data_IF_457804611324
#
_entry.id   IF_457804611324
#
_cell.length_a   1.000
_cell.length_b   1.000
_cell.length_c   1.000
_cell.angle_alpha   90.00
_cell.angle_beta   90.00
_cell.angle_gamma   90.00
#
_symmetry.space_group_name_H-M   'P 1'
#
loop_
_entity.id
_entity.type
_entity.pdbx_description
1 polymer ?
#
# COMPACT_ATOMS: atom_id res chain seq x y z
N UNK A 1 7.96 -6.31 -9.31
CA UNK A 1 9.56 -6.64 -10.21
C UNK A 1 9.59 -7.77 -10.29
N UNK A 2 9.71 -8.28 -11.43
CA UNK A 2 10.07 -9.45 -11.96
C UNK A 2 11.67 -9.41 -12.06
N UNK A 3 12.26 -10.93 -11.46
CA UNK A 3 13.61 -10.97 -11.13
C UNK A 3 13.69 -12.56 -11.63
N UNK A 4 14.63 -13.28 -12.52
CA UNK A 4 14.76 -14.09 -12.70
C UNK A 4 16.08 -13.96 -13.55
N UNK A 5 16.92 -15.07 -13.89
CA UNK A 5 18.17 -15.81 -14.92
C UNK A 5 17.73 -16.85 -15.75
N UNK A 6 18.67 -16.40 -16.80
CA UNK A 6 19.31 -17.45 -17.43
C UNK A 6 20.01 -18.66 -17.33
N UNK A 7 19.71 -19.70 -17.53
CA UNK A 7 20.90 -21.09 -17.44
C UNK A 7 20.18 -21.77 -18.79
N UNK A 8 21.12 -21.29 -19.44
CA UNK A 8 20.96 -22.24 -21.10
C UNK A 8 20.32 -21.38 -21.59
N UNK A 9 19.41 -22.01 -22.21
CA UNK A 9 18.04 -21.86 -22.95
C UNK A 9 16.92 -21.41 -22.05
N UNK A 10 16.66 -21.94 -20.71
CA UNK A 10 15.64 -21.72 -19.69
C UNK A 10 15.76 -20.49 -19.30
N UNK A 11 14.25 -20.20 -18.55
CA UNK A 11 14.39 -18.68 -17.67
C UNK A 11 14.14 -19.22 -16.80
N UNK A 12 14.82 -19.32 -15.58
CA UNK A 12 14.64 -19.71 -14.11
C UNK A 12 14.33 -18.12 -12.79
N UNK A 13 13.00 -18.30 -13.11
CA UNK A 13 12.39 -17.17 -12.05
C UNK A 13 13.10 -17.28 -10.58
N UNK A 14 13.33 -16.02 -9.62
CA UNK A 14 13.63 -16.40 -8.46
C UNK A 14 12.78 -16.84 -7.51
N UNK A 15 13.61 -17.67 -6.78
CA UNK A 15 12.82 -18.77 -5.92
C UNK A 15 13.30 -18.38 -4.68
N UNK A 16 12.50 -18.17 -3.76
CA UNK A 16 13.05 -17.77 -2.29
C UNK A 16 12.54 -19.08 -1.71
N UNK A 17 13.66 -19.46 -0.90
CA UNK A 17 13.49 -21.03 0.34
C UNK A 17 12.87 -20.68 1.40
N UNK A 18 12.19 -21.13 2.03
CA UNK A 18 11.74 -20.82 3.57
C UNK A 18 12.79 -21.04 4.72
N UNK A 19 13.39 -20.37 4.54
CA UNK A 19 14.79 -20.38 5.75
C UNK A 19 14.71 -19.24 6.65
N UNK A 20 15.22 -19.40 7.84
CA UNK A 20 15.31 -17.84 8.75
C UNK A 20 15.84 -16.53 8.32
N UNK A 21 16.28 -16.05 6.96
CA UNK A 21 16.48 -14.97 6.53
C UNK A 21 15.55 -14.44 6.18
N UNK A 22 15.00 -15.48 5.12
CA UNK A 22 13.60 -14.60 3.97
C UNK A 22 12.33 -14.72 5.09
N UNK A 23 12.30 -15.33 5.79
CA UNK A 23 11.27 -15.46 7.19
C UNK A 23 11.52 -14.52 7.78
N UNK A 24 12.41 -13.68 8.73
CA UNK A 24 12.89 -13.08 9.41
C UNK A 24 12.44 -11.75 8.18
N UNK A 25 12.86 -11.64 6.71
CA UNK A 25 12.70 -10.62 6.64
C UNK A 25 11.53 -10.43 5.82
N UNK A 26 10.02 -11.51 6.01
CA UNK A 26 8.82 -11.52 5.67
C UNK A 26 8.17 -11.26 6.66
N UNK A 27 8.99 -11.47 8.38
CA UNK A 27 7.87 -11.10 9.16
C UNK A 27 8.24 -9.37 9.56
N UNK A 28 9.62 -8.53 9.40
CA UNK A 28 9.87 -7.77 9.59
C UNK A 28 8.35 -6.33 8.65
N UNK A 29 8.58 -7.15 7.74
CA UNK A 29 7.77 -6.31 6.37
C UNK A 29 6.33 -6.78 6.67
N UNK A 30 5.68 -7.42 7.52
CA UNK A 30 4.85 -7.60 7.98
C UNK A 30 4.25 -6.79 9.00
N UNK A 31 5.25 -7.22 10.41
CA UNK A 31 4.97 -5.94 11.49
C UNK A 31 5.33 -4.70 10.61
N UNK A 32 5.93 -4.33 10.16
CA UNK A 32 5.64 -2.77 9.34
C UNK A 32 4.23 -2.05 8.92
N UNK A 33 3.84 -3.25 8.15
CA UNK A 33 2.40 -2.68 7.75
C UNK A 33 1.38 -2.79 8.78
N UNK A 34 1.74 -3.50 9.87
CA UNK A 34 0.82 -3.86 11.06
C UNK A 34 0.85 -2.69 11.65
N UNK A 35 2.07 -1.92 12.14
CA UNK A 35 2.27 -0.57 12.44
C UNK A 35 1.97 0.47 11.77
N UNK A 36 1.68 0.89 11.19
CA UNK A 36 1.07 1.70 9.83
C UNK A 36 0.10 1.77 9.67
N UNK A 37 -0.49 0.93 10.15
CA UNK A 37 -2.53 0.96 10.31
C UNK A 37 -3.05 1.83 10.82
N UNK A 38 -3.63 3.20 10.12
CA UNK A 38 -4.37 4.08 10.47
C UNK A 38 -3.19 5.63 10.13
N UNK A 39 -1.75 5.20 9.61
CA UNK A 39 -0.87 5.83 8.59
C UNK A 39 -1.03 6.17 7.57
N UNK A 40 -0.66 7.47 7.06
CA UNK A 40 -0.46 7.77 5.51
C UNK A 40 0.46 6.56 4.53
N UNK A 41 -0.05 6.56 3.31
CA UNK A 41 0.54 5.76 2.65
C UNK A 41 1.67 6.25 2.43
N UNK A 42 2.18 7.74 2.40
CA UNK A 42 3.49 8.31 2.38
C UNK A 42 4.24 8.21 3.46
N UNK A 43 3.95 7.99 4.85
CA UNK A 43 4.71 7.28 5.97
C UNK A 43 5.26 5.98 5.71
N UNK A 44 4.15 5.20 5.31
CA UNK A 44 4.97 3.51 4.97
C UNK A 44 6.01 3.28 3.83
N UNK A 45 5.65 4.31 2.62
CA UNK A 45 6.86 4.49 1.54
C UNK A 45 8.23 4.99 2.09
N UNK A 46 7.78 5.96 3.45
CA UNK A 46 9.08 5.90 3.68
C UNK A 46 9.92 5.10 4.71
N UNK A 47 8.64 4.70 4.92
CA UNK A 47 9.49 3.64 6.41
C UNK A 47 10.33 2.10 5.82
N UNK A 48 9.50 2.11 4.36
CA UNK A 48 9.58 1.02 2.99
C UNK A 48 11.23 1.19 2.89
N UNK A 49 11.31 2.41 2.74
CA UNK A 49 12.74 3.10 1.81
C UNK A 49 13.69 3.17 3.06
N UNK A 50 13.48 3.49 4.43
CA UNK A 50 14.50 3.21 5.18
C UNK A 50 14.79 1.70 5.32
N UNK A 51 14.05 1.14 5.55
CA UNK A 51 14.22 -0.37 5.41
C UNK A 51 14.88 -1.41 4.21
N UNK A 52 14.65 -0.57 2.66
CA UNK A 52 15.70 -0.92 2.02
C UNK A 52 17.18 -0.73 1.85
N UNK A 53 17.50 0.89 2.73
CA UNK A 53 18.84 0.98 2.53
C UNK A 53 19.44 0.10 3.19
N UNK A 54 19.31 -0.55 4.27
CA UNK A 54 19.94 -1.62 4.72
C UNK A 54 20.62 -2.90 4.44
N UNK A 55 20.44 -2.91 3.13
CA UNK A 55 20.62 -4.70 2.40
C UNK A 55 20.69 -4.24 1.05
N UNK A 56 21.21 -5.01 0.56
CA UNK A 56 21.42 -5.60 -1.16
C UNK A 56 20.68 -6.09 -1.26
N UNK A 57 19.67 -6.92 -0.76
CA UNK A 57 18.08 -8.10 -1.17
C UNK A 57 16.96 -6.85 -1.22
N UNK A 58 17.11 -5.10 -1.73
CA UNK A 58 16.57 -4.18 -1.75
C UNK A 58 14.86 -4.82 -2.97
N UNK A 59 15.29 -5.52 -3.79
CA UNK A 59 14.77 -5.85 -5.08
C UNK A 59 13.57 -7.00 -4.36
N UNK A 60 13.79 -7.88 -3.21
CA UNK A 60 13.16 -8.93 -3.12
C UNK A 60 12.25 -8.31 -1.71
N UNK A 61 12.21 -7.09 -0.66
CA UNK A 61 12.14 -6.14 -0.30
C UNK A 61 11.14 -5.20 -1.08
N UNK A 62 11.18 -4.71 -1.74
CA UNK A 62 9.93 -4.20 -2.51
C UNK A 62 9.30 -5.28 -3.31
N UNK A 63 9.49 -6.74 -3.81
CA UNK A 63 8.84 -7.12 -4.51
C UNK A 63 7.65 -8.15 -3.05
N UNK A 64 8.15 -8.55 -1.63
CA UNK A 64 7.03 -9.10 -0.33
C UNK A 64 6.56 -7.77 -0.15
N UNK A 65 6.95 -5.97 0.07
CA UNK A 65 6.09 -5.28 0.17
C UNK A 65 5.20 -4.97 -1.19
N UNK A 66 5.48 -5.04 -1.92
CA UNK A 66 3.98 -4.77 -3.35
C UNK A 66 3.05 -5.74 -3.40
N UNK A 67 3.62 -7.03 -2.92
CA UNK A 67 2.62 -8.28 -2.53
C UNK A 67 1.53 -7.41 -1.21
N UNK A 68 2.30 -7.96 -0.54
CA UNK A 68 1.57 -6.85 1.16
C UNK A 68 0.60 -5.88 0.46
N UNK A 69 1.21 -4.59 -0.18
CA UNK A 69 0.42 -3.75 -0.04
C UNK A 69 -1.06 -4.15 -1.18
N UNK A 70 -0.46 -4.89 -2.28
CA UNK A 70 -1.77 -5.00 -3.28
C UNK A 70 -2.89 -6.25 -2.71
N UNK A 71 -2.14 -6.96 -1.68
CA UNK A 71 -3.20 -8.45 -1.99
C UNK A 71 -3.69 -8.70 -0.40
N UNK A 72 -3.19 -7.87 0.82
CA UNK A 72 -3.49 -7.47 2.24
C UNK A 72 -3.87 -6.36 2.73
N UNK A 73 -3.50 -4.91 2.14
CA UNK A 73 -4.11 -4.28 2.99
C UNK A 73 -4.94 -2.69 1.98
N UNK A 74 -5.91 -2.71 2.55
CA UNK A 74 -6.65 -1.57 1.96
C UNK A 74 -6.56 0.14 2.33
N UNK A 75 -6.24 0.83 1.53
CA UNK A 75 -6.03 2.45 1.51
C UNK A 75 -7.14 3.27 0.96
N UNK A 76 -7.80 3.97 2.17
CA UNK A 76 -8.90 5.03 1.79
C UNK A 76 -8.82 6.07 1.77
N UNK A 77 -9.37 7.11 0.89
CA UNK A 77 -9.12 8.25 1.06
C UNK A 77 -10.34 8.56 2.38
N UNK A 78 -9.45 9.70 3.43
CA UNK A 78 -9.82 10.04 4.90
C UNK A 78 -10.53 11.06 4.75
N UNK A 79 -11.73 12.10 4.31
CA UNK A 79 -11.98 13.07 4.59
C UNK A 79 -13.69 13.69 4.82
N UNK A 80 -13.66 14.86 5.12
CA UNK A 80 -15.17 14.85 5.95
C UNK A 80 -16.31 15.36 4.33
N UNK A 81 -15.57 15.51 3.66
CA UNK A 81 -16.19 15.63 2.13
C UNK A 81 -15.15 15.36 1.07
N UNK A 82 -15.85 14.76 -0.48
CA UNK A 82 -14.91 14.50 -1.72
C UNK A 82 -14.32 15.84 -1.38
N UNK A 83 -12.60 15.49 -1.68
CA UNK A 83 -11.61 16.07 -0.97
C UNK A 83 -11.74 17.51 -2.52
N UNK A 84 -11.97 17.59 -4.05
CA UNK A 84 -12.62 18.39 -4.62
C UNK A 84 -14.01 19.44 -4.40
N UNK A 85 -14.78 18.86 -3.51
CA UNK A 85 -15.62 19.96 -2.98
C UNK A 85 -15.22 20.84 -1.59
N UNK A 86 -14.70 20.07 -0.81
CA UNK A 86 -13.77 20.46 0.35
C UNK A 86 -12.77 21.85 -0.06
N UNK A 87 -11.80 21.18 -1.33
CA UNK A 87 -11.02 22.34 -2.11
C UNK A 87 -11.60 23.60 -2.02
N UNK A 88 -12.77 23.44 -3.02
CA UNK A 88 -13.55 24.40 -3.50
C UNK A 88 -14.34 25.17 -2.48
N UNK A 89 -14.91 24.85 -1.05
CA UNK A 89 -15.49 25.13 0.15
C UNK A 89 -14.23 26.20 0.91
N UNK A 90 -13.35 25.51 1.08
CA UNK A 90 -12.13 26.20 1.51
C UNK A 90 -11.71 27.74 0.84
N UNK A 91 -10.96 27.35 -0.65
CA UNK A 91 -10.67 28.16 -1.59
C UNK A 91 -11.67 29.15 -1.73
N UNK A 92 -12.79 29.29 -1.39
CA UNK A 92 -14.02 30.31 -1.70
C UNK A 92 -14.35 30.90 -0.37
N UNK A 93 -13.47 30.31 0.80
CA UNK A 93 -13.71 31.13 1.43
C UNK A 93 -12.42 32.10 1.96
N UNK A 94 -11.40 31.42 1.66
CA UNK A 94 -9.97 31.84 0.99
C UNK A 94 -9.85 33.44 0.52
N UNK A 95 -10.37 33.22 -0.85
CA UNK A 95 -11.00 34.18 -1.82
C UNK A 95 -11.43 35.39 -1.18
N UNK A 96 -12.36 35.75 0.19
CA UNK A 96 -12.73 36.75 0.67
C UNK A 96 -11.71 37.48 1.64
N UNK A 97 -10.69 37.17 1.84
CA UNK A 97 -9.60 38.40 2.64
C UNK A 97 -8.36 37.95 1.82
N UNK A 98 -7.40 38.99 2.49
CA UNK A 98 -5.95 38.96 1.55
C UNK A 98 -5.10 37.98 2.54
N UNK A 99 -4.48 36.85 1.75
CA UNK A 99 -3.71 35.73 2.16
C UNK A 99 -3.16 36.12 3.50
N UNK A 100 -3.45 35.62 4.54
CA UNK A 100 -2.42 35.48 5.76
C UNK A 100 -2.50 33.95 6.86
N UNK A 101 -1.56 33.52 7.01
CA UNK A 101 -1.81 32.34 7.94
C UNK A 101 -2.80 31.88 9.11
N UNK A 102 -2.72 33.44 9.86
CA UNK A 102 -4.06 33.50 10.90
C UNK A 102 -5.39 33.21 9.98
N UNK A 103 -5.42 34.44 8.44
CA UNK A 103 -6.84 34.41 7.92
C UNK A 103 -7.10 32.57 7.22
N UNK A 104 -5.85 31.41 6.96
CA UNK A 104 -5.63 30.47 6.49
C UNK A 104 -6.55 29.39 7.81
N UNK A 105 -5.69 29.75 8.74
CA UNK A 105 -6.01 28.76 10.68
C UNK A 105 -7.69 29.04 10.24
N UNK A 106 -7.89 30.51 10.54
CA UNK A 106 -9.72 31.04 10.71
C UNK A 106 -10.69 30.42 9.35
N UNK A 107 -10.24 30.09 8.39
CA UNK A 107 -10.67 29.61 7.46
C UNK A 107 -11.52 28.37 7.65
N UNK A 108 -10.19 27.24 8.41
CA UNK A 108 -10.28 26.01 8.72
C UNK A 108 -11.31 25.83 9.66
N UNK A 109 -11.24 26.74 10.98
CA UNK A 109 -12.23 26.69 11.84
C UNK A 109 -13.86 27.24 11.45
N UNK A 110 -14.21 28.27 10.85
CA UNK A 110 -14.94 28.53 9.95
C UNK A 110 -15.43 27.12 9.50
N UNK A 111 -14.83 26.47 8.74
CA UNK A 111 -15.51 25.57 7.65
C UNK A 111 -15.71 24.25 8.31
N UNK A 112 -15.10 24.11 9.48
CA UNK A 112 -15.23 23.03 9.98
C UNK A 112 -16.02 23.16 11.20
N UNK A 113 -17.07 24.17 11.57
CA UNK A 113 -18.11 24.53 12.25
C UNK A 113 -19.31 24.14 11.14
N UNK A 114 -19.30 25.08 9.90
CA UNK A 114 -20.11 24.89 9.25
C UNK A 114 -20.54 23.21 8.08
N UNK A 115 -19.26 22.54 8.47
CA UNK A 115 -19.18 20.90 8.23
C UNK A 115 -19.88 20.40 8.96
N UNK A 116 -19.54 20.72 10.86
CA UNK A 116 -20.27 20.00 11.87
C UNK A 116 -21.86 19.97 11.40
N UNK A 117 -22.32 21.31 11.50
CA UNK A 117 -23.91 21.33 11.48
C UNK A 117 -24.09 20.89 10.29
N UNK A 118 -23.85 21.25 9.07
CA UNK A 118 -24.35 20.04 7.92
C UNK A 118 -24.40 18.80 7.77
N UNK A 119 -23.24 18.05 8.41
CA UNK A 119 -23.40 16.61 8.66
C UNK A 119 -23.67 16.01 10.16
N UNK A 120 -24.11 17.34 10.91
CA UNK A 120 -24.60 16.40 12.36
C UNK A 120 -23.69 15.62 13.17
N UNK A 121 -22.34 15.83 12.41
CA UNK A 121 -21.35 15.15 13.16
C UNK A 121 -19.98 16.21 13.44
N UNK A 122 -19.37 16.29 14.94
CA UNK A 122 -18.12 17.20 15.10
C UNK A 122 -16.88 16.84 13.85
N UNK A 123 -16.70 17.62 12.77
CA UNK A 123 -15.66 18.07 12.46
C UNK A 123 -14.69 18.92 12.94
N UNK A 124 -13.26 18.59 12.63
CA UNK A 124 -12.15 19.39 13.34
C UNK A 124 -11.37 20.17 11.93
N UNK A 125 -10.81 20.99 12.49
CA UNK A 125 -9.72 22.13 11.72
C UNK A 125 -9.05 20.92 11.01
N UNK A 126 -8.28 20.18 11.76
CA UNK A 126 -7.21 19.02 11.64
C UNK A 126 -8.02 18.32 10.34
N UNK A 127 -8.72 17.45 10.54
CA UNK A 127 -9.77 16.89 9.31
C UNK A 127 -9.67 17.73 8.11
N UNK A 128 -10.42 18.29 8.26
CA UNK A 128 -10.74 19.23 7.14
C UNK A 128 -9.12 19.61 6.29
N UNK A 129 -7.96 19.48 7.38
CA UNK A 129 -6.49 20.39 6.82
C UNK A 129 -5.75 18.49 5.87
N UNK A 130 -6.28 17.61 6.57
CA UNK A 130 -5.82 16.12 5.99
C UNK A 130 -6.77 15.98 5.08
N UNK A 131 -8.05 15.92 5.09
CA UNK A 131 -8.73 15.85 3.89
C UNK A 131 -8.94 16.57 2.57
N UNK A 132 -8.24 18.03 2.23
CA UNK A 132 -8.02 18.78 1.32
C UNK A 132 -7.57 18.16 0.38
N UNK A 133 -6.21 17.31 0.80
CA UNK A 133 -5.54 16.38 -0.57
C UNK A 133 -5.36 14.93 -0.06
N UNK A 134 -6.26 14.24 0.60
CA UNK A 134 -6.34 12.80 0.83
C UNK A 134 -6.87 11.73 -0.39
N UNK A 135 -7.34 12.48 -1.31
CA UNK A 135 -7.51 12.15 -2.61
C UNK A 135 -6.14 11.67 -3.24
N UNK A 136 -4.53 12.13 -2.95
CA UNK A 136 -3.36 12.26 -3.58
C UNK A 136 -3.58 10.42 -3.20
N UNK A 137 -2.80 9.35 -4.06
CA UNK A 137 -1.94 8.04 -3.44
C UNK A 137 -1.15 8.07 -2.08
N UNK A 138 -0.27 9.65 -2.13
CA UNK A 138 0.14 9.36 -0.46
C UNK A 138 -0.37 9.69 0.27
N UNK A 139 -1.41 10.80 0.59
CA UNK A 139 -1.95 10.90 1.75
C UNK A 139 -3.33 9.69 1.85
N UNK A 140 -3.55 8.90 0.98
CA UNK A 140 -4.24 7.73 1.65
C UNK A 140 -3.86 7.20 2.67
N UNK A 141 -5.13 6.77 3.36
CA UNK A 141 -4.68 6.08 5.13
C UNK A 141 -4.84 4.80 4.74
N UNK A 142 -4.10 4.10 5.38
CA UNK A 142 -3.83 2.37 5.62
C UNK A 142 -5.18 1.98 6.25
N UNK A 143 -6.16 1.60 6.04
CA UNK A 143 -7.26 1.98 7.25
C UNK A 143 -7.54 0.26 7.46
N UNK A 144 -7.21 -0.84 6.87
CA UNK A 144 -7.13 -2.85 7.10
C UNK A 144 -6.14 -3.08 6.40
N UNK A 145 -5.25 -3.86 7.39
CA UNK A 145 -4.36 -4.85 6.58
C UNK A 145 -4.68 -6.37 7.61
N UNK A 146 -4.93 -7.32 6.49
CA UNK A 146 -4.74 -8.83 6.62
C UNK A 146 -3.61 -9.35 6.62
N UNK A 147 -2.84 -9.27 7.84
CA UNK A 147 -1.53 -9.85 7.75
C UNK A 147 -0.92 -11.87 7.28
N UNK A 148 -0.46 -11.93 6.02
CA UNK A 148 -0.11 -12.75 6.19
C UNK A 148 0.59 -13.77 6.60
N UNK A 149 0.72 -15.36 6.98
CA UNK A 149 2.21 -15.53 7.64
C UNK A 149 3.26 -15.38 6.92
N UNK A 150 4.29 -15.08 7.46
CA UNK A 150 5.70 -15.09 6.81
C UNK A 150 6.38 -16.05 5.55
N UNK A 151 5.64 -17.32 5.40
CA UNK A 151 6.16 -18.44 4.56
C UNK A 151 4.59 -18.66 3.61
N UNK A 152 3.85 -17.87 3.87
CA UNK A 152 1.97 -17.29 3.20
C UNK A 152 2.72 -16.70 2.16
N UNK A 153 3.09 -15.54 2.41
CA UNK A 153 4.02 -14.12 1.54
C UNK A 153 4.68 -14.47 0.60
N UNK A 154 6.08 -15.46 1.05
CA UNK A 154 6.75 -16.14 0.26
C UNK A 154 6.52 -17.00 -0.96
N UNK A 155 5.52 -17.69 -0.66
CA UNK A 155 4.61 -18.94 -1.39
C UNK A 155 4.31 -17.77 -2.96
N UNK A 156 3.66 -16.76 -1.99
CA UNK A 156 2.77 -15.78 -3.06
C UNK A 156 3.82 -14.93 -3.86
N UNK A 157 5.12 -14.89 -3.12
CA UNK A 157 5.99 -14.17 -4.37
C UNK A 157 6.62 -15.06 -5.12
N UNK A 158 7.07 -16.20 -4.51
CA UNK A 158 7.30 -17.62 -5.67
C UNK A 158 6.46 -17.57 -6.90
N UNK A 159 5.20 -17.83 -6.44
CA UNK A 159 3.65 -17.90 -7.68
C UNK A 159 4.36 -16.57 -8.55
N UNK A 160 3.89 -15.15 -7.41
CA UNK A 160 4.37 -14.30 -8.46
C UNK A 160 5.30 -14.08 -9.67
N UNK A 161 6.54 -14.47 -9.32
CA UNK A 161 7.78 -14.93 -10.16
C UNK A 161 7.66 -15.45 -11.23
N UNK A 162 6.70 -16.90 -10.91
CA UNK A 162 6.47 -17.47 -11.85
C UNK A 162 5.59 -17.04 -12.91
N UNK A 163 4.62 -16.64 -12.73
CA UNK A 163 3.95 -15.87 -13.38
C UNK A 163 3.53 -15.18 -14.21
N UNK A 164 5.04 -13.94 -13.60
CA UNK A 164 5.55 -13.00 -13.92
C UNK A 164 6.18 -13.40 -15.45
N UNK A 165 6.59 -14.89 -15.48
CA UNK A 165 7.49 -15.10 -17.09
C UNK A 165 6.76 -15.43 -17.63
N UNK A 166 5.72 -16.26 -17.30
CA UNK A 166 4.30 -17.10 -18.23
C UNK A 166 3.63 -15.51 -19.24
N UNK A 167 3.57 -14.05 -18.56
CA UNK A 167 2.97 -13.18 -18.86
C UNK A 167 3.84 -12.50 -20.36
N UNK A 168 5.20 -13.47 -20.88
CA UNK A 168 6.34 -13.29 -21.47
C UNK A 168 6.15 -13.77 -22.97
N UNK A 169 5.32 -15.31 -22.02
CA UNK A 169 5.21 -16.44 -23.24
C UNK A 169 4.52 -16.50 -24.55
N UNK A 170 5.16 -17.12 -25.45
CA UNK A 170 4.28 -16.85 -26.97
C UNK A 170 2.98 -18.60 -27.02
N UNK A 171 3.64 -18.83 -25.78
CA UNK A 171 3.46 -20.55 -26.03
C UNK A 171 3.14 -21.29 -24.78
N UNK A 172 2.40 -21.88 -24.04
CA UNK A 172 2.42 -22.76 -23.11
C UNK A 172 1.90 -23.93 -23.32
N UNK A 173 3.06 -24.93 -22.94
CA UNK A 173 2.57 -26.37 -23.21
C UNK A 173 2.31 -27.50 -21.78
N UNK A 174 1.32 -27.87 -21.49
CA UNK A 174 0.72 -28.35 -19.95
C UNK A 174 0.74 -29.45 -20.12
N UNK A 175 1.32 -30.53 -19.57
CA UNK A 175 1.38 -31.95 -19.21
C UNK A 175 0.50 -32.16 -18.27
N UNK A 176 -0.48 -32.67 -17.96
CA UNK A 176 -1.61 -33.08 -17.33
C UNK A 176 -1.80 -34.05 -17.18
N UNK A 177 -1.75 -34.82 -15.60
CA UNK A 177 -2.04 -35.78 -15.68
C UNK A 177 -3.49 -36.28 -14.82
N UNK A 178 -3.51 -36.87 -14.17
CA UNK A 178 -5.01 -37.58 -13.37
C UNK A 178 -3.91 -37.29 -11.61
N UNK A 179 -4.94 -36.70 -11.11
CA UNK A 179 -4.93 -36.67 -9.76
C UNK A 179 -5.67 -37.72 -9.37
N UNK A 180 -4.59 -38.96 -8.86
CA UNK A 180 -5.01 -39.71 -8.13
C UNK A 180 -5.36 -39.75 -6.63
N UNK A 181 -6.72 -40.00 -6.14
CA UNK A 181 -7.06 -39.67 -4.96
C UNK A 181 -6.21 -40.07 -4.27
N UNK A 182 -5.33 -41.09 -3.89
CA UNK A 182 -4.97 -42.13 -3.17
C UNK A 182 -3.38 -41.42 -2.26
N UNK A 183 -2.77 -40.38 -2.78
CA UNK A 183 -1.65 -40.08 -2.33
C UNK A 183 -1.36 -38.68 -1.33
N UNK A 184 -2.46 -38.20 -0.88
CA UNK A 184 -2.80 -37.54 0.05
C UNK A 184 -2.84 -38.04 1.26
N UNK A 185 -1.83 -38.54 1.60
CA UNK A 185 -1.73 -38.88 3.57
C UNK A 185 -0.84 -38.32 4.15
#
# INVERSE_FOLDING_TARGET
MLIYRYQGEAIQPKRLPLNTTYLGMAADLIQLFQTQVGHTQGELNRQLQELEGEDTNYRIKRGLAHILRNSFASFEVVSPLEPIELRQRVFALAAQVAPSPMAAQGHLVVLSQQLSQECDRTITPDQIRQGLYADLPDNRILIEFDPPTPEALIHRYNLSQTQGVFYKASDLVMHLYRNDPGEYK
#
